data_IF_979446804342
#
_entry.id   IF_979446804342
#
_cell.length_a   1.000
_cell.length_b   1.000
_cell.length_c   1.000
_cell.angle_alpha   90.00
_cell.angle_beta   90.00
_cell.angle_gamma   90.00
#
_symmetry.space_group_name_H-M   'P 1'
#
loop_
_entity.id
_entity.type
_entity.pdbx_description
1 polymer ?
#
# COMPACT_ATOMS: atom_id res chain seq x y z
N UNK A 1 -10.03 27.71 1.45
CA UNK A 1 -9.66 26.72 1.92
C UNK A 1 -8.36 25.58 1.33
N UNK A 2 -7.47 25.40 1.08
CA UNK A 2 -6.84 24.08 0.51
C UNK A 2 -7.21 23.41 0.77
N UNK A 3 -7.82 22.55 -0.18
CA UNK A 3 -8.58 21.16 0.12
C UNK A 3 -8.05 20.07 0.02
N UNK A 4 -7.42 19.58 0.72
CA UNK A 4 -6.99 18.03 1.03
C UNK A 4 -5.84 17.81 0.42
N UNK A 5 -4.29 17.92 0.58
CA UNK A 5 -3.06 17.67 0.31
C UNK A 5 -2.92 16.36 0.78
N UNK A 6 -2.93 15.56 -0.28
CA UNK A 6 -2.07 14.39 -0.16
C UNK A 6 -0.71 14.67 0.80
N UNK A 7 -0.46 13.96 1.68
CA UNK A 7 0.95 14.55 2.32
C UNK A 7 2.14 14.32 1.07
N UNK A 8 3.35 15.21 1.18
CA UNK A 8 3.63 15.36 0.10
C UNK A 8 4.66 14.26 -0.93
N UNK A 9 5.37 13.26 0.08
CA UNK A 9 5.44 12.03 -0.59
C UNK A 9 5.09 11.05 -0.78
N UNK A 10 5.47 10.05 -1.47
CA UNK A 10 4.83 8.90 -1.37
C UNK A 10 5.82 7.59 -2.22
N UNK A 11 6.31 6.42 -1.72
CA UNK A 11 7.23 5.86 -2.34
C UNK A 11 6.87 4.69 -2.97
N UNK A 12 7.53 4.50 -4.04
CA UNK A 12 7.00 3.57 -5.34
C UNK A 12 8.04 2.61 -4.69
N UNK A 13 7.41 1.36 -4.98
CA UNK A 13 8.11 -0.21 -5.37
C UNK A 13 7.91 -0.87 -6.30
N UNK A 14 8.51 -0.75 -7.08
CA UNK A 14 8.13 -1.69 -8.68
C UNK A 14 6.95 -1.11 -8.85
N UNK A 15 5.82 -1.88 -9.06
CA UNK A 15 4.05 -1.28 -9.76
C UNK A 15 3.96 -1.36 -8.31
N UNK A 16 4.08 -1.21 -7.29
CA UNK A 16 3.13 -0.70 -6.17
C UNK A 16 3.74 0.75 -5.52
N UNK A 17 2.57 1.43 -5.26
CA UNK A 17 2.82 3.10 -4.35
C UNK A 17 2.32 2.47 -3.13
N UNK A 18 2.86 3.12 -2.47
CA UNK A 18 2.83 3.36 -0.56
C UNK A 18 2.37 4.82 -0.45
N UNK A 19 1.25 5.43 0.23
CA UNK A 19 0.93 6.23 0.28
C UNK A 19 0.34 6.32 1.80
N UNK A 20 0.98 7.71 1.87
CA UNK A 20 0.31 8.06 3.98
C UNK A 20 -0.62 9.18 3.58
N UNK A 21 -1.81 8.74 3.83
CA UNK A 21 -2.95 9.62 4.01
C UNK A 21 -2.97 10.38 5.31
N UNK A 22 -3.76 11.65 5.34
CA UNK A 22 -4.03 12.22 6.68
C UNK A 22 -5.42 11.72 6.83
N UNK A 23 -5.41 11.50 8.37
CA UNK A 23 -7.04 11.09 9.05
C UNK A 23 -7.77 11.78 8.61
N UNK A 24 -7.88 13.14 8.13
CA UNK A 24 -9.04 14.24 7.61
C UNK A 24 -9.44 13.95 6.40
N UNK A 25 -8.91 13.10 5.40
CA UNK A 25 -9.28 13.28 4.39
C UNK A 25 -10.34 12.37 3.64
N UNK A 26 -11.62 12.81 3.51
CA UNK A 26 -13.32 12.41 2.94
C UNK A 26 -12.40 11.31 1.86
N UNK A 27 -13.57 10.19 1.78
CA UNK A 27 -13.74 8.87 1.28
C UNK A 27 -12.87 9.50 -0.16
N UNK A 28 -14.17 10.58 -1.06
CA UNK A 28 -14.38 10.63 -2.05
C UNK A 28 -12.63 11.16 -2.91
N UNK A 29 -12.03 12.38 -1.83
CA UNK A 29 -10.95 12.99 -1.81
C UNK A 29 -9.71 11.65 -1.82
N UNK A 30 -9.62 11.24 -1.52
CA UNK A 30 -8.79 9.74 -1.48
C UNK A 30 -8.63 9.02 -2.92
N UNK A 31 -10.17 8.71 -3.13
CA UNK A 31 -10.42 8.37 -4.38
C UNK A 31 -9.98 9.42 -5.33
N UNK A 32 -9.98 10.62 -6.05
CA UNK A 32 -9.80 11.32 -6.88
C UNK A 32 -7.93 11.81 -6.63
N UNK A 33 -7.69 11.90 -5.46
CA UNK A 33 -5.79 12.00 -5.16
C UNK A 33 -4.92 9.90 -5.83
N UNK A 34 -5.75 8.81 -5.58
CA UNK A 34 -5.51 7.83 -6.03
C UNK A 34 -5.13 7.73 -7.81
N UNK A 35 -6.51 8.24 -8.40
CA UNK A 35 -6.22 8.32 -9.55
C UNK A 35 -5.84 9.35 -10.17
N UNK A 36 -5.02 9.85 -9.51
CA UNK A 36 -3.93 11.27 -10.15
C UNK A 36 -2.59 10.30 -10.23
N UNK A 37 -2.60 9.33 -8.74
CA UNK A 37 -1.28 8.90 -9.05
C UNK A 37 -0.74 7.94 -9.86
N UNK A 38 -2.15 7.28 -10.59
CA UNK A 38 -2.29 5.91 -11.55
C UNK A 38 -2.06 6.64 -12.66
N UNK A 39 -2.85 8.00 -13.24
CA UNK A 39 -3.05 8.86 -14.12
C UNK A 39 -1.17 8.87 -14.40
N UNK A 40 -0.47 9.87 -13.33
CA UNK A 40 0.74 10.06 -13.58
C UNK A 40 1.74 8.94 -13.90
N UNK A 41 1.85 7.83 -12.97
CA UNK A 41 2.42 6.72 -13.22
C UNK A 41 2.25 5.67 -13.92
N UNK A 42 2.15 5.37 -14.67
CA UNK A 42 1.54 4.43 -15.98
C UNK A 42 1.96 3.12 -15.26
N UNK A 43 3.30 2.49 -14.59
CA UNK A 43 3.62 1.71 -14.15
C UNK A 43 3.11 1.30 -12.54
N UNK A 44 2.47 2.05 -11.62
CA UNK A 44 1.76 1.71 -10.78
C UNK A 44 -0.02 1.36 -11.15
N UNK A 45 0.13 -0.59 -10.61
CA UNK A 45 -0.95 -0.93 -10.73
C UNK A 45 -1.36 -1.02 -9.34
N UNK A 46 -1.10 -0.86 -7.92
CA UNK A 46 -1.32 -1.35 -6.92
C UNK A 46 -1.01 -0.26 -5.80
N UNK A 47 -2.15 0.68 -4.77
CA UNK A 47 -1.65 1.64 -3.85
C UNK A 47 -2.31 1.03 -2.80
N UNK A 48 -0.92 0.96 -1.99
CA UNK A 48 -1.37 1.08 -0.68
C UNK A 48 -0.94 2.05 0.21
N UNK A 49 -2.34 2.19 1.50
CA UNK A 49 -2.00 3.31 2.57
C UNK A 49 -1.35 2.78 3.43
N UNK A 50 -0.55 3.41 4.19
CA UNK A 50 -0.10 3.34 5.73
C UNK A 50 -1.10 3.49 6.66
N UNK A 51 -1.29 2.14 7.66
CA UNK A 51 -2.41 2.82 8.22
C UNK A 51 -1.70 3.11 9.89
N UNK A 52 -0.72 2.41 9.66
CA UNK A 52 0.21 2.87 11.01
C UNK A 52 1.81 3.30 11.50
N UNK A 53 2.59 3.54 12.34
CA UNK A 53 3.46 3.26 12.85
C UNK A 53 3.83 1.87 12.74
N UNK A 54 4.99 1.83 11.97
CA UNK A 54 6.36 0.75 11.88
C UNK A 54 5.88 0.18 13.59
N UNK A 55 5.81 -1.39 13.17
CA UNK A 55 5.93 -1.75 14.84
C UNK A 55 6.75 -3.18 14.85
N UNK A 56 7.36 -3.79 15.98
CA UNK A 56 7.79 -4.69 16.03
C UNK A 56 9.72 -4.62 15.68
N UNK A 57 10.54 -5.19 16.29
CA UNK A 57 11.41 -5.70 15.91
C UNK A 57 12.12 -5.42 14.00
N UNK A 58 11.62 -6.43 13.47
CA UNK A 58 11.22 -6.44 11.97
C UNK A 58 10.84 -5.09 11.32
N UNK A 59 10.57 -4.36 11.88
CA UNK A 59 10.30 -2.89 11.71
C UNK A 59 9.20 -2.97 10.26
N UNK A 60 7.95 -3.60 10.20
CA UNK A 60 7.28 -4.30 9.29
C UNK A 60 5.84 -2.93 9.22
N UNK A 61 5.70 -2.12 8.31
CA UNK A 61 4.61 -1.17 8.04
C UNK A 61 3.49 -1.95 8.02
N UNK A 62 2.49 -1.41 8.62
CA UNK A 62 0.99 -2.22 8.33
C UNK A 62 0.33 -1.29 7.25
N UNK A 63 -0.11 -2.19 6.11
CA UNK A 63 -0.50 -1.40 4.98
C UNK A 63 -1.81 -1.98 4.66
N UNK A 64 -2.80 -0.91 4.23
CA UNK A 64 -3.87 -1.50 4.12
C UNK A 64 -4.26 -0.95 2.03
N UNK A 65 -5.21 -2.24 1.49
CA UNK A 65 -5.25 -2.01 0.18
C UNK A 65 -5.81 -1.10 0.37
N UNK A 66 -5.85 -0.08 -1.01
CA UNK A 66 -6.87 1.21 -1.31
C UNK A 66 -7.62 1.13 -2.50
N UNK A 67 -6.53 0.42 -4.06
CA UNK A 67 -6.97 -0.13 -4.84
C UNK A 67 -6.06 -0.85 -5.98
N UNK A 68 -7.33 -1.49 -6.51
CA UNK A 68 -5.99 -3.18 -7.37
C UNK A 68 -6.76 -3.01 -8.72
N UNK A 69 -5.97 -2.51 -9.84
CA UNK A 69 -6.04 -3.30 -10.73
C UNK A 69 -6.26 -5.07 -10.71
N UNK A 70 -6.44 -5.53 -11.74
CA UNK A 70 -6.56 -7.00 -11.58
C UNK A 70 -5.03 -7.47 -11.91
N UNK A 71 -4.55 -7.93 -11.15
CA UNK A 71 -2.82 -8.27 -10.73
C UNK A 71 -2.19 -8.20 -9.70
N UNK A 72 -2.27 -8.37 -8.78
CA UNK A 72 -1.03 -8.81 -7.75
C UNK A 72 -0.92 -10.15 -7.17
N UNK A 73 -0.81 -11.42 -7.86
CA UNK A 73 -0.14 -12.44 -6.96
C UNK A 73 1.45 -12.17 -6.53
N UNK A 74 1.19 -11.81 -4.86
CA UNK A 74 2.44 -12.43 -4.41
C UNK A 74 3.15 -11.51 -4.55
N UNK A 75 3.94 -10.43 -3.49
CA UNK A 75 4.75 -9.42 -3.20
C UNK A 75 5.16 -10.04 -1.51
N UNK A 76 4.78 -10.62 -1.20
CA UNK A 76 5.29 -11.27 0.31
C UNK A 76 6.46 -12.45 0.21
N UNK A 77 6.60 -12.92 -0.79
CA UNK A 77 7.48 -14.11 -0.81
C UNK A 77 8.85 -13.62 -1.35
N UNK A 78 9.07 -12.07 -1.91
CA UNK A 78 10.70 -12.01 -2.98
C UNK A 78 11.26 -11.05 -1.71
N UNK A 79 10.88 -10.33 -0.70
CA UNK A 79 11.67 -10.00 0.18
C UNK A 79 12.47 -10.92 1.48
N UNK A 80 11.76 -11.72 1.23
CA UNK A 80 12.08 -12.64 2.68
C UNK A 80 13.42 -14.09 1.72
N UNK A 81 13.54 -14.03 0.14
CA UNK A 81 14.06 -14.52 -0.26
C UNK A 81 15.30 -14.26 -0.50
N UNK A 82 15.77 -12.64 -0.26
CA UNK A 82 17.08 -12.32 -0.10
C UNK A 82 18.02 -12.46 1.29
N UNK A 83 16.97 -13.13 1.86
CA UNK A 83 17.66 -12.67 3.82
C UNK A 83 17.64 -14.13 4.36
N UNK A 84 17.34 -14.98 3.06
CA UNK A 84 17.66 -16.40 4.14
C UNK A 84 17.00 -17.17 4.81
N UNK A 85 15.74 -16.89 5.19
CA UNK A 85 15.36 -16.80 6.44
C UNK A 85 14.02 -17.48 6.26
N UNK A 86 13.86 -18.98 5.89
CA UNK A 86 12.48 -19.37 6.49
C UNK A 86 11.62 -19.26 7.33
N UNK A 87 10.62 -18.54 6.98
CA UNK A 87 9.85 -18.21 8.43
C UNK A 87 8.17 -19.54 7.36
N UNK A 88 7.73 -19.67 8.52
CA UNK A 88 6.52 -20.26 7.96
C UNK A 88 5.31 -19.71 7.63
N UNK A 89 4.53 -19.72 6.93
CA UNK A 89 3.37 -19.40 6.56
C UNK A 89 2.22 -18.84 7.60
N UNK A 90 2.23 -17.81 7.89
CA UNK A 90 0.84 -17.40 8.87
C UNK A 90 -0.10 -15.82 7.91
N UNK A 91 -0.89 -16.16 7.45
CA UNK A 91 -2.50 -15.57 7.53
C UNK A 91 -2.95 -16.09 6.03
N UNK A 92 -3.97 -16.34 6.27
CA UNK A 92 -5.12 -16.67 4.92
C UNK A 92 -6.19 -17.31 5.86
N UNK A 93 -6.67 -16.59 6.15
CA UNK A 93 -8.11 -16.71 6.68
C UNK A 93 -8.84 -15.39 5.52
N UNK A 94 -9.59 -16.57 5.05
CA UNK A 94 -10.50 -15.99 3.89
C UNK A 94 -11.74 -16.75 4.77
N UNK A 95 -12.48 -15.06 4.65
CA UNK A 95 -13.69 -14.73 5.36
C UNK A 95 -14.95 -14.61 3.77
N UNK A 96 -15.19 -15.38 3.61
CA UNK A 96 -16.37 -15.49 1.65
C UNK A 96 -17.42 -15.34 2.57
N UNK A 97 -18.41 -14.29 1.53
CA UNK A 97 -19.62 -13.99 1.73
C UNK A 97 -19.96 -12.97 2.01
#
# INVERSE_FOLDING_TARGET
MEKGRLNKGFDIVGNIAIVKFDGKLTKNQKLTAIKDILNKNKNVNTIFQKIGMVQGEERIPQLKKVNWKQQCCFIQRKWLLLLGRRTESLFLSKNVK
#
